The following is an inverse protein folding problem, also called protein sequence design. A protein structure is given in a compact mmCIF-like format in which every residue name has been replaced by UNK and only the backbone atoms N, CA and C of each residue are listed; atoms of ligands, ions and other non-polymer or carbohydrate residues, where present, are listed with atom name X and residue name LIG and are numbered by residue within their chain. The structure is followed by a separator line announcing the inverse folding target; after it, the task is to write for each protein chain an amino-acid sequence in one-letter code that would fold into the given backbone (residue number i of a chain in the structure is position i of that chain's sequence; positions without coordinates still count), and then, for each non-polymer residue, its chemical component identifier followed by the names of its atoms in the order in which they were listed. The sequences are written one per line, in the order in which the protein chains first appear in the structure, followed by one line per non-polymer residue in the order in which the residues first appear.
data_IF_618107886377
#
_entry.id   IF_618107886377
#
_cell.length_a   1.000
_cell.length_b   1.000
_cell.length_c   1.000
_cell.angle_alpha   90.00
_cell.angle_beta   90.00
_cell.angle_gamma   90.00
#
_symmetry.space_group_name_H-M   'P 1'
#
loop_
_entity.id
_entity.type
_entity.pdbx_description
1 polymer ?
#
# COMPACT_ATOMS: atom_id res chain seq x y z
N UNK A 1 2.38 -7.44 -14.53
CA UNK A 1 2.78 -5.62 -13.99
C UNK A 1 2.41 -5.56 -12.30
N UNK A 2 3.60 -4.65 -11.75
CA UNK A 2 3.57 -4.59 -10.05
C UNK A 2 3.45 -2.73 -9.84
N UNK A 3 2.83 -2.38 -9.50
CA UNK A 3 2.83 -1.20 -8.74
C UNK A 3 3.45 -0.79 -6.98
N UNK A 4 4.04 0.06 -7.18
CA UNK A 4 4.83 0.01 -5.89
C UNK A 4 5.52 1.66 -5.84
N UNK A 5 4.82 2.35 -6.49
CA UNK A 5 4.86 4.14 -6.75
C UNK A 5 3.90 4.61 -5.38
N UNK A 6 4.39 5.88 -4.80
CA UNK A 6 4.02 6.50 -3.57
C UNK A 6 4.38 7.80 -3.95
N UNK A 7 3.55 8.28 -5.13
CA UNK A 7 2.79 9.82 -5.50
C UNK A 7 2.43 10.52 -4.51
N UNK A 8 3.27 11.51 -3.62
CA UNK A 8 2.22 12.95 -3.39
C UNK A 8 2.46 13.76 -3.51
N UNK A 9 2.12 14.92 -2.91
CA UNK A 9 2.42 16.39 -2.64
C UNK A 9 3.54 16.57 -1.15
N UNK A 10 4.06 17.72 -1.67
CA UNK A 10 4.78 17.95 -0.19
C UNK A 10 4.23 18.69 0.58
N UNK A 11 3.27 19.06 0.90
CA UNK A 11 2.00 19.46 1.97
C UNK A 11 1.45 17.84 2.40
N UNK A 12 1.95 16.69 1.86
CA UNK A 12 1.05 15.31 2.16
C UNK A 12 1.39 15.51 4.11
N UNK A 13 2.28 15.84 4.65
CA UNK A 13 2.40 15.85 5.90
C UNK A 13 1.41 16.61 6.76
N UNK A 14 0.70 17.57 6.28
CA UNK A 14 -0.31 18.30 6.40
C UNK A 14 -1.69 17.92 6.57
N UNK A 15 -1.85 16.81 6.14
CA UNK A 15 -3.22 16.07 5.71
C UNK A 15 -3.92 15.27 6.73
N UNK A 16 -3.65 15.95 8.18
CA UNK A 16 -3.98 15.32 9.48
C UNK A 16 -5.79 15.74 9.32
N UNK A 17 -6.08 15.28 10.48
CA UNK A 17 -7.76 15.64 10.87
C UNK A 17 -7.71 17.27 11.42
N UNK A 18 -6.44 17.85 11.98
CA UNK A 18 -6.48 19.30 12.48
C UNK A 18 -6.54 19.89 11.35
N UNK A 19 -5.35 20.15 10.56
CA UNK A 19 -4.42 20.72 9.56
C UNK A 19 -4.84 21.05 7.89
N UNK A 20 -5.78 19.49 7.64
CA UNK A 20 -6.11 19.19 6.41
C UNK A 20 -6.82 20.24 5.49
N UNK A 21 -7.01 20.49 4.41
CA UNK A 21 -7.65 21.10 3.45
C UNK A 21 -8.03 20.23 2.43
N UNK A 22 -9.58 20.58 1.97
CA UNK A 22 -9.96 19.70 0.97
C UNK A 22 -9.26 19.62 -0.56
N UNK A 23 -8.42 20.69 -1.02
CA UNK A 23 -7.83 20.76 -2.49
C UNK A 23 -6.59 20.11 -1.96
N UNK A 24 -5.86 20.00 -0.89
CA UNK A 24 -4.85 19.20 -0.81
C UNK A 24 -4.76 17.63 -0.92
N UNK A 25 -5.99 17.36 -0.06
CA UNK A 25 -7.06 16.05 -0.25
C UNK A 25 -7.02 15.55 -1.72
N UNK A 26 -7.82 16.25 -2.51
CA UNK A 26 -8.17 16.08 -3.60
C UNK A 26 -6.97 15.79 -4.47
N UNK A 27 -6.23 16.57 -4.44
CA UNK A 27 -5.03 16.40 -4.93
C UNK A 27 -4.18 14.89 -5.25
N UNK A 28 -3.77 14.81 -3.73
CA UNK A 28 -3.20 13.46 -3.25
C UNK A 28 -4.37 12.42 -3.67
N UNK A 29 -5.38 11.78 -3.67
CA UNK A 29 -6.47 11.50 -4.15
C UNK A 29 -6.22 11.45 -5.72
N UNK A 30 -6.44 12.18 -6.00
CA UNK A 30 -6.14 11.73 -7.99
C UNK A 30 -4.55 11.48 -7.87
N UNK A 31 -3.44 11.97 -7.35
CA UNK A 31 -2.03 11.90 -7.29
C UNK A 31 -1.84 10.28 -7.52
N UNK A 32 -2.30 9.62 -6.00
CA UNK A 32 -2.25 8.14 -5.54
C UNK A 32 -3.32 7.46 -6.08
N UNK A 33 -4.69 7.13 -5.99
CA UNK A 33 -5.22 6.67 -5.85
C UNK A 33 -5.63 6.33 -7.39
N UNK A 34 -6.12 7.17 -7.91
CA UNK A 34 -6.63 7.17 -9.20
C UNK A 34 -5.40 6.86 -10.00
N UNK A 35 -3.89 7.51 -9.61
CA UNK A 35 -2.90 6.87 -10.61
C UNK A 35 -2.99 5.24 -10.77
N UNK A 36 -3.14 4.76 -9.76
CA UNK A 36 -3.45 3.27 -9.09
C UNK A 36 -4.25 2.33 -9.86
N UNK A 37 -5.67 3.12 -10.04
CA UNK A 37 -6.57 2.81 -10.78
C UNK A 37 -6.85 2.63 -12.07
N UNK A 38 -6.35 3.69 -12.62
CA UNK A 38 -6.18 3.96 -14.04
C UNK A 38 -5.02 3.30 -15.37
N UNK A 39 -4.06 3.36 -14.23
CA UNK A 39 -2.68 2.57 -14.72
C UNK A 39 -2.78 0.99 -14.39
N UNK A 40 -3.24 0.52 -13.43
CA UNK A 40 -3.61 -0.90 -13.12
C UNK A 40 -4.62 -1.68 -14.58
N UNK A 41 -5.65 -1.06 -14.99
CA UNK A 41 -6.89 -1.29 -15.39
C UNK A 41 -6.20 -1.05 -17.20
N UNK A 42 -5.36 -0.08 -17.74
CA UNK A 42 -4.67 0.27 -18.96
C UNK A 42 -4.14 -1.10 -18.85
N UNK A 43 -3.38 -1.62 -18.00
CA UNK A 43 -2.47 -3.14 -18.19
C UNK A 43 -3.10 -4.25 -18.24
N UNK A 44 -4.55 -4.06 -17.45
CA UNK A 44 -5.54 -5.07 -17.68
C UNK A 44 -6.23 -5.34 -19.27
N UNK A 45 -6.65 -4.22 -19.97
CA UNK A 45 -7.37 -3.62 -21.09
C UNK A 45 -6.09 -4.83 -22.18
N UNK A 46 -4.89 -4.18 -21.96
CA UNK A 46 -3.56 -4.44 -22.65
C UNK A 46 -3.73 -5.49 -22.99
N UNK A 47 -3.77 -6.74 -21.26
CA UNK A 47 -3.16 -8.33 -21.49
C UNK A 47 -4.48 -8.67 -22.23
N UNK A 48 -5.54 -8.38 -22.16
CA UNK A 48 -7.01 -8.59 -22.67
C UNK A 48 -6.73 -8.31 -23.92
N UNK A 49 -6.65 -7.50 -24.49
CA UNK A 49 -6.55 -7.20 -25.98
C UNK A 49 -5.70 -7.80 -26.88
N UNK A 50 -4.19 -8.15 -26.09
CA UNK A 50 -3.39 -9.11 -26.49
C UNK A 50 -3.75 -10.74 -26.81
N UNK A 51 -4.54 -10.82 -25.56
CA UNK A 51 -5.14 -12.35 -25.38
C UNK A 51 -3.87 -13.05 -24.35
N UNK A 52 -3.56 -12.27 -23.70
CA UNK A 52 -2.39 -13.03 -22.69
C UNK A 52 -2.70 -13.07 -21.01
N UNK A 53 -2.39 -14.31 -20.18
CA UNK A 53 -2.39 -13.90 -19.23
C UNK A 53 -1.71 -13.06 -18.52
N UNK A 54 -1.88 -13.19 -17.13
CA UNK A 54 -0.90 -12.07 -16.47
C UNK A 54 -1.43 -12.00 -14.79
N UNK A 55 -0.94 -11.28 -14.36
CA UNK A 55 -0.83 -11.43 -12.57
C UNK A 55 -0.15 -9.34 -12.77
N UNK A 56 -1.22 -9.02 -11.78
CA UNK A 56 -1.31 -7.35 -11.98
C UNK A 56 -1.12 -7.47 -10.19
N UNK A 57 -0.28 -7.00 -9.56
CA UNK A 57 0.27 -6.91 -7.71
C UNK A 57 0.49 -5.09 -7.32
N UNK A 58 -0.55 -4.45 -6.77
CA UNK A 58 -0.51 -3.48 -5.94
C UNK A 58 -0.01 -3.18 -4.55
N UNK A 59 0.62 -2.34 -4.59
CA UNK A 59 1.46 -2.23 -3.18
C UNK A 59 0.46 -1.37 -2.51
N UNK A 60 -0.28 -1.73 -1.11
CA UNK A 60 -0.93 -1.42 -0.11
C UNK A 60 -0.14 -0.80 0.48
N UNK A 61 -1.08 -1.28 2.06
CA UNK A 61 -0.57 -0.97 3.47
C UNK A 61 -1.58 -1.70 3.98
N UNK A 62 -0.85 -2.01 5.21
CA UNK A 62 -1.65 -2.16 6.67
C UNK A 62 -3.13 -1.32 7.11
N UNK A 63 -2.72 -0.13 6.47
CA UNK A 63 -3.67 1.09 6.99
C UNK A 63 -4.65 1.26 5.81
N UNK A 64 -4.65 0.68 5.15
CA UNK A 64 -5.84 0.32 4.06
C UNK A 64 -6.61 -0.76 4.95
N UNK A 65 -6.56 -1.11 5.91
CA UNK A 65 -7.27 -2.58 6.59
C UNK A 65 -7.54 -2.18 7.93
N UNK A 66 -6.22 -1.41 8.66
CA UNK A 66 -6.68 -0.91 10.18
C UNK A 66 -6.39 0.22 10.28
N UNK A 67 -6.65 1.33 11.30
CA UNK A 67 -6.80 2.55 11.40
C UNK A 67 -5.36 3.01 11.75
N UNK A 68 -5.16 4.08 11.54
CA UNK A 68 -3.56 4.43 12.52
C UNK A 68 -3.74 4.81 13.68
N UNK A 69 -2.79 4.23 14.43
CA UNK A 69 -2.93 4.25 15.94
C UNK A 69 -2.23 5.83 16.46
N UNK A 70 -3.03 6.67 16.94
CA UNK A 70 -2.58 8.09 17.49
C UNK A 70 -1.75 8.20 18.81
N UNK A 71 -1.21 7.18 19.20
CA UNK A 71 -0.14 6.83 20.11
C UNK A 71 1.06 6.75 19.52
N UNK A 72 1.36 6.17 18.42
CA UNK A 72 2.23 5.85 17.29
C UNK A 72 3.26 7.17 17.36
N UNK A 73 2.33 8.38 17.03
CA UNK A 73 2.76 9.98 16.47
C UNK A 73 2.96 10.60 18.05
N UNK A 74 2.22 10.34 18.99
CA UNK A 74 2.86 11.22 20.62
C UNK A 74 4.19 11.36 20.97
N UNK A 75 4.58 12.58 20.92
CA UNK A 75 5.71 12.93 21.37
C UNK A 75 6.85 12.59 19.93
N UNK A 76 6.11 12.63 18.58
CA UNK A 76 7.45 12.26 17.54
C UNK A 76 6.90 13.73 16.85
N UNK A 77 7.68 13.59 15.70
CA UNK A 77 7.30 15.10 14.46
C UNK A 77 6.57 14.58 13.53
N UNK A 78 5.74 13.15 13.41
CA UNK A 78 5.11 12.40 12.40
C UNK A 78 3.43 12.72 13.13
N UNK A 79 2.73 12.75 12.07
CA UNK A 79 1.09 12.49 12.43
C UNK A 79 0.39 11.81 11.52
N UNK A 80 -0.74 11.37 12.26
CA UNK A 80 -1.41 10.39 11.38
C UNK A 80 -2.06 11.26 10.65
N UNK A 81 -2.26 10.37 8.95
CA UNK A 81 -2.74 11.65 7.77
C UNK A 81 -3.88 10.56 7.44
N UNK A 82 -5.49 11.93 6.85
CA UNK A 82 -6.77 11.50 6.84
C UNK A 82 -6.60 10.48 5.55
N UNK A 83 -5.59 10.65 4.41
CA UNK A 83 -5.66 10.68 3.13
C UNK A 83 -5.45 9.00 2.96
N UNK A 84 -4.34 9.11 3.39
CA UNK A 84 -3.34 7.83 3.10
C UNK A 84 -4.51 6.49 3.76
N UNK A 85 -5.38 5.83 4.76
CA UNK A 85 -6.16 4.96 4.60
C UNK A 85 -7.05 4.78 3.88
N UNK A 86 -7.94 5.77 3.23
CA UNK A 86 -8.78 6.15 2.73
C UNK A 86 -8.30 5.46 1.09
N UNK A 87 -7.04 6.38 0.91
CA UNK A 87 -6.24 5.63 -0.50
C UNK A 87 -6.09 4.12 -0.51
N UNK A 88 -5.55 3.87 0.45
CA UNK A 88 -5.27 2.23 0.42
C UNK A 88 -5.91 0.87 0.90
N UNK A 89 -7.33 1.97 1.50
CA UNK A 89 -8.42 0.78 1.40
C UNK A 89 -8.86 1.10 0.04
N UNK A 90 -8.90 2.27 -0.94
CA UNK A 90 -9.72 2.32 -2.09
C UNK A 90 -8.65 1.12 -2.88
N UNK A 91 -7.42 1.13 -3.13
CA UNK A 91 -6.31 0.58 -4.00
C UNK A 91 -6.94 -1.28 -3.32
N UNK A 92 -7.26 -1.35 -2.38
CA UNK A 92 -7.45 -2.75 -1.51
C UNK A 92 -8.58 -3.43 -2.51
N UNK A 93 -9.92 -2.34 -2.24
CA UNK A 93 -10.95 -2.22 -2.72
C UNK A 93 -11.29 -2.43 -4.53
N UNK A 94 -10.14 -1.38 -5.03
CA UNK A 94 -10.00 -1.89 -6.86
C UNK A 94 -9.83 -2.94 -7.26
N UNK A 95 -8.74 -3.38 -6.36
CA UNK A 95 -8.18 -4.96 -6.43
C UNK A 95 -9.21 -6.15 -6.66
N UNK A 96 -9.80 -5.98 -5.77
CA UNK A 96 -11.10 -7.21 -5.34
C UNK A 96 -11.74 -6.91 -6.59
N UNK A 97 -12.74 -5.57 -7.33
CA UNK A 97 -13.54 -5.54 -8.69
C UNK A 97 -12.77 -6.03 -9.74
N UNK A 98 -11.17 -5.49 -10.06
CA UNK A 98 -10.66 -5.98 -11.05
C UNK A 98 -10.89 -7.56 -10.91
N UNK A 99 -10.20 -8.14 -9.95
CA UNK A 99 -9.97 -9.47 -9.53
C UNK A 99 -11.28 -9.93 -10.31
N UNK A 100 -12.18 -9.65 -9.58
CA UNK A 100 -13.41 -9.95 -9.84
C UNK A 100 -14.11 -10.20 -11.64
N UNK A 101 -13.58 -8.74 -12.35
CA UNK A 101 -13.45 -8.58 -13.71
C UNK A 101 -13.20 -9.14 -14.25
N UNK A 102 -11.71 -9.08 -14.52
CA UNK A 102 -10.93 -9.74 -15.30
C UNK A 102 -10.74 -11.47 -15.23
N UNK A 103 -10.93 -11.98 -13.66
CA UNK A 103 -10.73 -13.08 -13.52
C UNK A 103 -10.96 -14.14 -14.92
N UNK A 104 -12.26 -14.21 -15.72
CA UNK A 104 -12.46 -14.57 -16.77
C UNK A 104 -11.17 -14.74 -18.15
N UNK A 105 -10.41 -14.32 -17.79
CA UNK A 105 -9.43 -13.58 -18.83
C UNK A 105 -8.21 -13.93 -18.43
N UNK A 106 -7.74 -14.87 -17.33
CA UNK A 106 -6.82 -15.36 -16.25
C UNK A 106 -6.15 -14.30 -15.91
N UNK A 107 -6.76 -12.81 -15.88
CA UNK A 107 -5.76 -11.88 -14.93
C UNK A 107 -6.32 -11.88 -13.70
N UNK A 108 -4.69 -12.36 -12.95
CA UNK A 108 -4.48 -11.87 -11.38
C UNK A 108 -4.72 -10.91 -10.89
N UNK A 109 -5.72 -10.43 -10.25
CA UNK A 109 -4.98 -9.17 -9.26
C UNK A 109 -4.88 -9.42 -7.72
N UNK A 110 -3.67 -9.02 -7.32
CA UNK A 110 -4.01 -9.25 -5.90
C UNK A 110 -3.19 -7.59 -5.09
N UNK A 111 -3.32 -7.40 -3.62
CA UNK A 111 -2.69 -6.61 -2.82
C UNK A 111 -1.15 -7.04 -2.09
N UNK A 112 -0.67 -6.40 -1.72
CA UNK A 112 0.62 -6.42 -0.93
C UNK A 112 0.18 -5.72 -0.30
N UNK A 113 -0.04 -5.44 0.91
CA UNK A 113 0.59 -4.31 2.45
C UNK A 113 0.92 -4.42 3.37
N UNK A 114 2.31 -4.04 3.08
CA UNK A 114 3.35 -4.21 3.81
C UNK A 114 2.87 -3.46 5.07
N UNK A 115 3.78 -3.51 6.51
CA UNK A 115 3.49 -2.85 7.88
C UNK A 115 4.77 -2.14 7.37
N UNK A 116 4.83 -1.36 8.94
CA UNK A 116 6.40 -0.14 8.53
C UNK A 116 7.75 -0.54 8.06
N UNK A 117 8.03 -0.29 7.32
CA UNK A 117 9.13 -0.23 6.53
C UNK A 117 10.19 0.45 7.12
N UNK A 118 11.13 -0.46 7.40
CA UNK A 118 12.52 0.39 7.56
C UNK A 118 12.95 1.17 6.45
N UNK A 119 14.07 2.17 6.99
CA UNK A 119 14.46 3.02 5.62
C UNK A 119 14.19 4.31 5.55
N UNK A 120 14.84 5.01 4.45
CA UNK A 120 14.38 6.05 3.66
C UNK A 120 13.07 6.63 3.71
N UNK A 121 12.17 7.38 4.31
CA UNK A 121 10.97 8.08 3.71
C UNK A 121 10.75 8.47 2.28
N UNK A 122 10.19 7.71 1.37
CA UNK A 122 9.97 8.38 0.15
C UNK A 122 11.08 9.54 -0.54
N UNK A 123 12.42 8.47 -0.79
CA UNK A 123 13.42 9.34 -1.39
C UNK A 123 13.95 10.63 -0.90
N UNK A 124 13.32 10.76 0.33
CA UNK A 124 14.49 11.82 1.09
C UNK A 124 14.93 11.23 2.24
N UNK A 125 16.48 11.88 2.45
CA UNK A 125 17.40 11.49 3.02
C UNK A 125 17.02 11.80 4.80
N UNK A 126 16.04 11.77 4.68
CA UNK A 126 15.18 12.24 6.48
C UNK A 126 15.69 10.34 7.36
N UNK A 127 16.16 10.48 8.22
CA UNK A 127 16.25 9.23 9.23
C UNK A 127 14.34 9.10 9.85
N UNK A 128 14.00 7.75 9.76
CA UNK A 128 12.63 7.65 10.19
C UNK A 128 12.88 8.03 11.95
N UNK A 129 11.90 8.91 12.25
CA UNK A 129 12.03 9.53 13.75
C UNK A 129 11.92 8.44 14.70
N UNK A 130 13.18 8.17 15.62
CA UNK A 130 13.74 7.33 16.54
C UNK A 130 12.54 6.59 17.21
N UNK A 131 11.56 7.91 17.89
CA UNK A 131 10.74 7.18 19.13
C UNK A 131 9.81 6.85 18.17
N UNK A 132 9.27 7.12 17.27
CA UNK A 132 8.26 6.33 16.10
C UNK A 132 9.05 5.00 15.95
N UNK A 133 10.01 4.77 15.78
CA UNK A 133 10.50 3.75 15.36
C UNK A 133 10.92 2.69 16.53
N UNK A 134 10.74 2.93 17.67
CA UNK A 134 10.73 2.44 19.12
C UNK A 134 9.54 1.98 19.24
N UNK A 135 8.34 2.70 19.13
CA UNK A 135 7.40 2.51 19.74
C UNK A 135 6.05 1.51 18.43
N UNK A 136 6.99 2.06 17.27
CA UNK A 136 6.10 0.57 16.27
C UNK A 136 6.72 -0.76 16.12
N UNK A 137 8.25 -0.98 16.80
CA UNK A 137 9.42 -2.26 17.24
C UNK A 137 8.57 -3.00 18.25
N UNK A 138 8.13 -2.11 19.48
CA UNK A 138 7.70 -2.35 20.61
C UNK A 138 6.18 -3.08 20.50
N UNK A 139 5.32 -2.55 19.15
CA UNK A 139 4.12 -3.56 19.25
C UNK A 139 3.98 -4.34 18.07
N UNK A 140 5.10 -4.57 17.13
CA UNK A 140 5.47 -5.44 16.17
C UNK A 140 5.74 -6.91 17.24
N UNK A 141 5.06 -8.22 17.15
CA UNK A 141 5.52 -9.21 17.44
C UNK A 141 6.34 -9.93 17.24
N UNK A 142 7.34 -9.29 15.73
CA UNK A 142 8.17 -10.11 15.47
C UNK A 142 9.50 -9.24 15.73
N UNK A 143 9.46 -8.05 16.90
CA UNK A 143 10.31 -6.71 17.02
C UNK A 143 11.26 -6.22 16.55
N UNK A 144 10.87 -5.97 15.20
CA UNK A 144 11.28 -4.99 14.21
C UNK A 144 10.54 -4.46 13.44
N UNK A 145 11.04 -3.61 11.79
CA UNK A 145 10.14 -3.05 11.44
C UNK A 145 10.40 -3.90 10.13
N UNK A 146 9.60 -3.90 8.94
CA UNK A 146 10.00 -4.44 7.81
C UNK A 146 10.96 -3.84 7.06
N UNK A 147 12.00 -5.18 6.09
CA UNK A 147 12.27 -4.40 5.47
C UNK A 147 11.79 -4.43 3.98
N UNK A 148 12.86 -3.93 3.11
CA UNK A 148 12.58 -4.06 1.75
C UNK A 148 12.26 -5.79 0.96
N UNK A 149 13.52 -6.45 1.83
CA UNK A 149 13.96 -7.79 1.15
C UNK A 149 12.70 -8.97 1.99
N UNK A 150 12.29 -8.42 3.21
CA UNK A 150 11.25 -9.49 3.60
C UNK A 150 9.72 -9.49 2.48
N UNK A 151 9.70 -8.25 1.67
CA UNK A 151 8.38 -8.18 0.60
C UNK A 151 9.31 -8.95 -0.71
N UNK A 152 10.27 -9.20 -1.03
CA UNK A 152 10.69 -9.87 -2.78
C UNK A 152 9.67 -11.06 -2.60
N UNK A 153 9.73 -11.77 -1.55
CA UNK A 153 9.67 -12.97 -2.47
C UNK A 153 8.36 -13.47 -2.68
N UNK A 154 6.99 -12.50 -1.61
CA UNK A 154 5.94 -12.42 -2.20
C UNK A 154 5.46 -11.75 -3.50
N UNK A 155 6.29 -11.10 -3.60
CA UNK A 155 5.97 -10.04 -4.82
C UNK A 155 6.44 -11.04 -5.87
N UNK A 156 7.16 -12.15 -5.97
CA UNK A 156 7.77 -12.96 -6.99
C UNK A 156 6.69 -14.21 -6.79
N UNK A 157 6.53 -15.16 -5.81
CA UNK A 157 5.30 -15.73 -5.83
C UNK A 157 4.22 -15.36 -6.53
N UNK A 158 3.79 -14.25 -6.14
CA UNK A 158 2.33 -13.47 -7.01
C UNK A 158 2.15 -13.61 -8.14
N UNK A 159 3.98 -13.06 -9.16
CA UNK A 159 3.81 -12.74 -10.19
C UNK A 159 4.21 -14.55 -10.93
N UNK A 160 4.41 -15.40 -10.18
CA UNK A 160 4.49 -16.37 -10.98
C UNK A 160 3.31 -17.40 -10.91
N UNK A 161 3.58 -18.58 -11.65
CA UNK A 161 1.92 -19.26 -11.72
C UNK A 161 1.62 -20.40 -10.45
N UNK A 162 3.02 -20.63 -9.49
CA UNK A 162 2.81 -20.68 -7.99
C UNK A 162 1.87 -20.38 -7.43
N UNK A 163 1.17 -19.22 -7.96
CA UNK A 163 -0.26 -18.25 -7.10
C UNK A 163 -1.45 -18.39 -8.15
N UNK A 164 -1.37 -19.15 -9.58
CA UNK A 164 -2.38 -19.04 -10.16
C UNK A 164 -3.63 -19.63 -9.79
N UNK A 165 -4.19 -19.81 -8.78
CA UNK A 165 -5.88 -19.54 -8.37
C UNK A 165 -5.57 -18.68 -6.96
N UNK A 166 -4.84 -17.65 -7.04
CA UNK A 166 -4.88 -16.55 -5.84
C UNK A 166 -5.40 -15.12 -6.75
N UNK A 167 -5.98 -14.87 -6.90
CA UNK A 167 -6.59 -13.67 -7.03
C UNK A 167 -7.97 -12.43 -6.09
N UNK A 168 -7.77 -11.33 -6.19
CA UNK A 168 -8.47 -10.48 -5.16
C UNK A 168 -8.31 -10.51 -3.97
N UNK A 169 -6.66 -11.08 -3.61
CA UNK A 169 -6.48 -10.87 -1.82
C UNK A 169 -5.64 -9.81 -1.96
N UNK A 170 -5.37 -9.30 -0.59
CA UNK A 170 -4.61 -8.72 0.23
C UNK A 170 -3.70 -9.70 1.32
N UNK A 171 -2.59 -9.34 0.82
CA UNK A 171 -1.51 -9.98 1.60
C UNK A 171 -0.78 -9.42 2.75
N UNK A 172 -1.11 -9.26 4.01
CA UNK A 172 -0.59 -8.48 5.06
C UNK A 172 0.57 -9.23 5.01
N UNK A 173 2.05 -7.99 5.29
CA UNK A 173 3.26 -8.32 5.64
C UNK A 173 3.76 -7.27 6.69
N UNK A 174 3.64 -7.75 7.93
CA UNK A 174 3.78 -6.63 8.84
C UNK A 174 4.61 -7.11 9.82
N UNK A 175 4.87 -8.02 10.14
CA UNK A 175 5.58 -8.55 11.20
C UNK A 175 4.11 -8.98 12.06
N UNK A 176 3.11 -9.10 11.92
CA UNK A 176 2.07 -9.32 13.24
C UNK A 176 1.39 -7.88 13.90
N UNK A 177 2.05 -6.87 13.54
CA UNK A 177 1.55 -5.64 13.76
C UNK A 177 0.00 -5.00 14.36
N UNK A 178 -0.48 -5.72 12.72
CA UNK A 178 -2.41 -5.78 12.67
C UNK A 178 -2.94 -6.65 13.84
N UNK A 179 -2.16 -7.83 14.28
CA UNK A 179 -2.98 -7.97 15.80
C UNK A 179 -2.89 -7.49 16.74
N UNK A 180 -2.13 -6.18 17.12
CA UNK A 180 -1.86 -6.00 18.38
C UNK A 180 -2.53 -4.53 18.63
#
# INVERSE_FOLDING_TARGET
FINCSYPKTDEWAELTFKTSNLTNFKTNVDLHLLSYIWISNLFAQQMVRKNTDGSIILTSSIYGTIPQKQNLYEGTNLSENIAYPVIKAGINQHCKQMASFYGKNNIRVNTVSPGGLEGKIAGKELQQDKIFKEKYISRTPMKRMCKPSDLVQIYLFLSSNDSSYITGQDFIVDGGFSLT
#
